data_IF_675920112873
#
_entry.id   IF_675920112873
#
_cell.length_a   1.000
_cell.length_b   1.000
_cell.length_c   1.000
_cell.angle_alpha   90.00
_cell.angle_beta   90.00
_cell.angle_gamma   90.00
#
_symmetry.space_group_name_H-M   'P 1'
#
loop_
_entity.id
_entity.type
_entity.pdbx_description
1 polymer ?
#
# COMPACT_ATOMS: atom_id res chain seq x y z
N UNK A 1 34.60 -10.20 10.31
CA UNK A 1 32.83 -9.28 10.09
C UNK A 1 32.81 -9.38 9.29
N UNK A 2 31.07 -9.81 8.62
CA UNK A 2 30.76 -9.95 7.70
C UNK A 2 30.23 -8.30 7.32
N UNK A 3 30.42 -7.83 5.79
CA UNK A 3 30.19 -6.59 5.79
C UNK A 3 28.58 -6.16 5.98
N UNK A 4 28.58 -5.40 7.17
CA UNK A 4 27.08 -4.69 6.94
C UNK A 4 26.59 -4.05 5.63
N UNK A 5 25.85 -4.70 5.18
CA UNK A 5 25.37 -4.18 3.77
C UNK A 5 24.18 -3.50 4.02
N UNK A 6 25.14 -1.72 4.24
CA UNK A 6 23.84 -1.30 4.44
C UNK A 6 22.80 -0.95 3.15
N UNK A 7 21.52 -1.59 3.80
CA UNK A 7 20.50 -1.29 2.55
C UNK A 7 20.31 0.08 2.04
N UNK A 8 20.76 0.66 1.42
CA UNK A 8 20.29 2.01 0.38
C UNK A 8 19.10 1.94 -0.03
N UNK A 9 18.31 2.74 1.10
CA UNK A 9 16.70 2.48 0.07
C UNK A 9 16.69 3.28 -0.74
N UNK A 10 16.23 2.62 -2.26
CA UNK A 10 16.69 3.24 -3.28
C UNK A 10 14.89 3.86 -2.81
N UNK A 11 15.49 5.69 -3.41
CA UNK A 11 14.55 7.00 -3.62
C UNK A 11 13.08 5.85 -4.11
N UNK A 12 12.24 6.31 -4.36
CA UNK A 12 10.87 6.26 -4.78
C UNK A 12 10.72 6.87 -5.77
N UNK A 13 10.08 6.95 -6.80
CA UNK A 13 9.60 7.56 -8.11
C UNK A 13 8.21 7.18 -8.17
N UNK A 14 7.30 8.24 -7.59
CA UNK A 14 5.49 8.03 -7.43
C UNK A 14 5.09 9.11 -8.15
N UNK A 15 4.13 8.62 -9.57
CA UNK A 15 3.93 9.42 -10.42
C UNK A 15 2.42 9.57 -9.91
N UNK A 16 1.32 10.54 -10.20
CA UNK A 16 0.17 11.27 -10.25
C UNK A 16 -0.11 10.49 -11.54
N UNK A 17 -1.74 9.80 -11.72
CA UNK A 17 -2.14 9.03 -12.73
C UNK A 17 -3.45 9.85 -13.06
N UNK A 18 -3.87 10.73 -12.15
CA UNK A 18 -5.11 11.34 -11.93
C UNK A 18 -5.24 12.66 -13.21
N UNK A 19 -6.18 11.91 -13.97
CA UNK A 19 -6.30 12.42 -15.18
C UNK A 19 -5.00 13.08 -16.06
N UNK A 20 -5.31 14.37 -16.55
CA UNK A 20 -3.61 14.78 -17.21
C UNK A 20 -2.69 15.24 -16.31
N UNK A 21 -2.70 15.05 -14.69
CA UNK A 21 -1.48 15.44 -13.85
C UNK A 21 -0.53 14.69 -13.86
N UNK A 22 0.84 15.47 -14.28
CA UNK A 22 2.29 14.82 -14.27
C UNK A 22 3.01 14.93 -13.03
N UNK A 23 2.37 15.01 -12.43
CA UNK A 23 3.56 15.61 -10.71
C UNK A 23 3.87 14.27 -9.94
N UNK A 24 5.17 15.20 -10.22
CA UNK A 24 6.15 13.39 -9.68
C UNK A 24 6.82 13.46 -8.13
N UNK A 25 6.98 12.70 -6.79
CA UNK A 25 6.83 12.77 -5.51
C UNK A 25 7.99 11.61 -5.09
N UNK A 26 8.76 11.70 -4.31
CA UNK A 26 9.99 10.93 -3.97
C UNK A 26 9.20 10.21 -2.85
N UNK A 27 8.63 10.80 -1.93
CA UNK A 27 8.38 10.70 -0.30
C UNK A 27 6.85 10.53 -0.55
N UNK A 28 6.10 9.61 0.59
CA UNK A 28 4.50 9.30 0.23
C UNK A 28 3.87 10.33 0.53
N UNK A 29 4.34 11.06 1.51
CA UNK A 29 4.01 12.20 2.78
C UNK A 29 3.78 13.80 1.09
N UNK A 30 4.54 13.76 0.92
CA UNK A 30 4.21 14.76 -0.57
C UNK A 30 3.03 14.84 -1.66
N UNK A 31 3.43 13.33 -1.32
CA UNK A 31 2.73 12.42 -2.70
C UNK A 31 1.31 12.46 -2.24
N UNK A 32 0.70 11.78 -1.01
CA UNK A 32 -0.69 11.81 -0.30
C UNK A 32 -0.88 13.11 -0.26
N UNK A 33 -0.31 13.95 -0.01
CA UNK A 33 -1.07 15.31 0.02
C UNK A 33 -0.97 16.07 -0.87
N UNK A 34 -0.23 15.96 -2.18
CA UNK A 34 -0.80 16.29 -3.69
C UNK A 34 -2.12 15.41 -3.72
N UNK A 35 -2.53 14.37 -3.51
CA UNK A 35 -3.43 14.17 -4.54
C UNK A 35 -4.74 14.68 -3.61
N UNK A 36 -4.28 15.20 -2.17
CA UNK A 36 -5.42 15.44 -1.14
C UNK A 36 -5.70 17.01 -1.38
N UNK A 37 -4.80 17.65 -2.20
CA UNK A 37 -5.48 18.79 -2.99
C UNK A 37 -6.09 18.81 -4.16
N UNK A 38 -5.92 17.58 -4.89
CA UNK A 38 -6.91 17.01 -5.99
C UNK A 38 -8.50 17.19 -5.40
N UNK A 39 -8.23 16.26 -4.10
CA UNK A 39 -9.41 16.16 -3.83
C UNK A 39 -10.34 16.89 -3.21
N UNK A 40 -9.60 18.07 -2.19
CA UNK A 40 -9.67 19.56 -2.19
C UNK A 40 -10.92 19.83 -3.15
N UNK A 41 -10.17 20.29 -4.16
CA UNK A 41 -10.75 20.90 -5.15
C UNK A 41 -12.17 20.11 -5.77
N UNK A 42 -12.15 18.84 -6.01
CA UNK A 42 -13.25 17.97 -6.48
C UNK A 42 -14.17 18.44 -6.08
N UNK A 43 -14.25 17.94 -4.09
CA UNK A 43 -15.18 18.67 -2.92
C UNK A 43 -15.57 20.33 -3.53
N UNK A 44 -14.80 20.79 -3.30
CA UNK A 44 -15.37 22.82 -3.96
C UNK A 44 -15.84 23.00 -5.07
N UNK A 45 -15.83 21.97 -5.82
CA UNK A 45 -16.34 22.64 -7.12
C UNK A 45 -17.86 21.94 -7.36
N UNK A 46 -18.32 21.05 -6.19
CA UNK A 46 -19.58 20.59 -6.05
C UNK A 46 -20.52 21.20 -5.18
N UNK A 47 -21.35 22.38 -5.97
CA UNK A 47 -22.38 22.87 -5.50
C UNK A 47 -23.78 21.95 -6.10
N UNK A 48 -23.62 20.88 -6.44
CA UNK A 48 -24.80 19.84 -6.73
C UNK A 48 -24.99 18.95 -6.35
N UNK A 49 -26.35 18.28 -6.27
CA UNK A 49 -27.24 17.84 -5.11
C UNK A 49 -27.00 16.40 -4.68
N UNK A 50 -26.89 16.33 -3.49
CA UNK A 50 -27.23 14.97 -2.48
C UNK A 50 -27.35 13.59 -3.22
N UNK A 51 -27.10 12.76 -4.36
CA UNK A 51 -27.50 11.57 -4.92
C UNK A 51 -26.56 11.68 -6.47
N UNK A 52 -25.47 11.92 -6.68
CA UNK A 52 -24.74 11.72 -7.92
C UNK A 52 -23.72 11.04 -7.64
N UNK A 53 -23.79 10.00 -8.64
CA UNK A 53 -22.79 8.75 -8.65
C UNK A 53 -21.03 9.49 -9.21
N UNK A 54 -20.11 9.21 -8.02
CA UNK A 54 -18.64 9.79 -8.09
C UNK A 54 -17.61 8.88 -9.07
N UNK A 55 -17.41 9.45 -10.12
CA UNK A 55 -16.07 8.66 -10.80
C UNK A 55 -14.92 8.85 -10.17
N UNK A 56 -14.06 7.56 -10.17
CA UNK A 56 -12.74 7.55 -10.06
C UNK A 56 -12.00 8.36 -10.82
N UNK A 57 -11.36 9.26 -10.92
CA UNK A 57 -10.44 10.54 -11.83
C UNK A 57 -9.14 9.67 -11.89
N UNK A 58 -8.82 8.26 -11.73
CA UNK A 58 -6.98 8.26 -11.65
C UNK A 58 -7.49 6.76 -13.28
N UNK A 59 -6.48 7.12 -13.86
CA UNK A 59 -6.28 6.66 -15.32
C UNK A 59 -6.78 5.30 -14.93
N UNK A 60 -7.67 4.69 -15.85
CA UNK A 60 -8.00 3.03 -16.25
C UNK A 60 -7.51 2.67 -15.12
N UNK A 61 -8.69 3.61 -14.16
CA UNK A 61 -9.54 2.65 -12.15
C UNK A 61 -11.29 2.25 -12.84
N UNK A 62 -11.65 3.47 -13.53
CA UNK A 62 -13.22 3.06 -13.45
C UNK A 62 -14.35 3.09 -12.91
N UNK A 63 -13.59 3.10 -11.10
CA UNK A 63 -14.09 2.68 -10.21
C UNK A 63 -15.64 4.12 -9.56
N UNK A 64 -16.44 3.73 -9.30
CA UNK A 64 -17.40 5.12 -9.15
C UNK A 64 -17.98 4.71 -7.89
N UNK A 65 -17.97 5.68 -6.89
CA UNK A 65 -18.59 5.50 -5.31
C UNK A 65 -20.10 6.24 -5.63
N UNK A 66 -20.59 5.23 -5.23
CA UNK A 66 -22.29 5.13 -4.35
C UNK A 66 -22.69 5.82 -3.11
N UNK A 67 -21.54 5.64 -2.03
CA UNK A 67 -21.69 5.75 -0.76
C UNK A 67 -21.06 7.28 -0.70
N UNK A 68 -21.20 7.71 -1.86
CA UNK A 68 -20.55 9.47 -1.18
C UNK A 68 -19.00 9.24 -1.01
N UNK A 69 -18.89 11.06 -0.80
CA UNK A 69 -17.10 11.49 -1.60
C UNK A 69 -16.03 10.63 -0.32
N UNK A 70 -16.70 10.49 0.72
CA UNK A 70 -16.01 9.82 1.93
C UNK A 70 -15.26 7.93 1.32
N UNK A 71 -16.05 7.41 0.48
CA UNK A 71 -15.55 6.30 0.22
C UNK A 71 -14.81 6.53 -1.06
N UNK A 72 -14.94 7.49 -1.95
CA UNK A 72 -14.07 8.28 -3.51
C UNK A 72 -12.85 8.66 -2.77
N UNK A 73 -12.89 8.94 -1.37
CA UNK A 73 -11.61 9.85 -0.98
C UNK A 73 -10.74 8.43 -0.46
N UNK A 74 -11.31 7.48 0.13
CA UNK A 74 -10.35 6.38 0.73
C UNK A 74 -9.86 5.67 -0.86
N UNK A 75 -10.93 5.37 -1.82
CA UNK A 75 -10.44 4.81 -2.79
C UNK A 75 -9.11 5.06 -3.55
N UNK A 76 -9.51 6.54 -3.92
CA UNK A 76 -8.05 7.40 -4.04
C UNK A 76 -7.04 7.74 -3.38
N UNK A 77 -7.33 7.78 -1.95
CA UNK A 77 -6.17 7.44 -0.95
C UNK A 77 -4.84 5.89 -1.57
N UNK A 78 -5.80 5.25 -1.92
CA UNK A 78 -5.50 4.01 -2.24
C UNK A 78 -4.85 3.80 -3.34
N UNK A 79 -4.99 4.52 -4.30
CA UNK A 79 -3.55 4.96 -5.30
C UNK A 79 -2.76 5.64 -5.22
N UNK A 80 -2.72 5.79 -4.15
CA UNK A 80 -1.43 6.37 -3.41
C UNK A 80 -0.61 5.35 -3.32
N UNK A 81 -1.12 4.89 -2.34
CA UNK A 81 -0.73 3.48 -1.95
C UNK A 81 0.35 2.14 -3.10
N UNK A 82 -1.24 2.30 -3.73
CA UNK A 82 -0.76 1.33 -5.38
C UNK A 82 0.25 1.76 -6.04
N UNK A 83 0.26 2.81 -6.56
CA UNK A 83 1.36 3.86 -6.86
C UNK A 83 3.11 3.34 -6.11
N UNK A 84 3.01 3.27 -4.81
CA UNK A 84 3.91 3.03 -4.07
C UNK A 84 4.32 1.60 -4.40
N UNK A 85 3.59 0.51 -4.48
CA UNK A 85 3.29 -0.55 -4.66
C UNK A 85 4.11 -1.10 -6.14
N UNK A 86 3.67 -0.80 -7.28
CA UNK A 86 4.05 -0.23 -8.28
C UNK A 86 5.30 0.07 -8.45
N UNK A 87 5.97 0.99 -7.95
CA UNK A 87 7.20 1.39 -7.93
C UNK A 87 8.23 0.55 -7.12
N UNK A 88 7.26 -0.20 -6.03
CA UNK A 88 8.60 -1.09 -5.39
C UNK A 88 8.60 -2.42 -5.75
N UNK A 89 7.41 -2.76 -7.03
CA UNK A 89 7.60 -3.88 -8.04
C UNK A 89 8.73 -3.78 -9.04
N UNK A 90 8.68 -2.76 -9.53
CA UNK A 90 9.73 -2.04 -10.82
C UNK A 90 11.23 -1.81 -10.08
N UNK A 91 11.16 -1.79 -9.21
CA UNK A 91 12.82 -1.45 -8.16
C UNK A 91 13.00 -3.06 -7.64
N UNK A 92 11.96 -4.55 -7.89
CA UNK A 92 12.54 -5.62 -7.40
C UNK A 92 12.79 -6.06 -8.99
N UNK A 93 12.03 -5.87 -9.97
CA UNK A 93 12.50 -6.18 -11.46
C UNK A 93 13.47 -5.78 -11.96
N UNK A 94 14.22 -4.49 -11.85
CA UNK A 94 15.48 -3.53 -12.18
C UNK A 94 16.42 -4.16 -11.30
N UNK A 95 16.28 -5.24 -10.14
CA UNK A 95 17.60 -5.52 -9.51
C UNK A 95 17.24 -7.47 -9.92
N UNK A 96 16.79 -7.72 -10.75
CA UNK A 96 16.45 -9.13 -11.39
C UNK A 96 15.96 -9.29 -12.80
N UNK A 97 17.14 -8.60 -14.14
CA UNK A 97 17.00 -8.09 -15.11
C UNK A 97 16.54 -9.63 -16.04
N UNK A 98 16.54 -10.88 -15.36
CA UNK A 98 16.50 -12.15 -16.05
C UNK A 98 15.15 -12.70 -15.92
N UNK A 99 14.21 -12.31 -14.31
CA UNK A 99 13.03 -12.27 -14.87
C UNK A 99 12.57 -11.23 -16.00
N UNK A 100 11.75 -11.41 -16.74
CA UNK A 100 11.05 -10.64 -17.87
C UNK A 100 9.92 -9.14 -17.63
N UNK A 101 9.10 -9.21 -18.37
CA UNK A 101 8.38 -7.99 -18.05
C UNK A 101 6.81 -9.17 -18.15
N UNK A 102 5.59 -8.21 -17.16
CA UNK A 102 4.29 -8.92 -17.47
C UNK A 102 3.53 -8.69 -18.72
N UNK A 103 3.27 -9.84 -19.81
CA UNK A 103 2.47 -9.05 -20.60
C UNK A 103 0.94 -8.79 -20.53
N UNK A 104 0.29 -8.83 -19.44
CA UNK A 104 -1.42 -8.76 -19.38
C UNK A 104 -1.04 -6.92 -19.71
N UNK A 105 -2.15 -6.62 -20.72
CA UNK A 105 -2.93 -5.46 -21.26
C UNK A 105 -2.60 -4.44 -20.02
N UNK A 106 -2.37 -3.27 -20.25
CA UNK A 106 -2.19 -2.39 -19.39
C UNK A 106 -3.47 -1.24 -19.07
N UNK A 107 -4.67 -1.45 -19.72
CA UNK A 107 -5.79 -1.14 -19.59
C UNK A 107 -6.41 -1.49 -18.09
N UNK A 108 -5.91 -1.87 -17.53
CA UNK A 108 -6.61 -2.83 -16.07
C UNK A 108 -5.32 -2.42 -14.71
N UNK A 109 -4.64 -1.41 -14.95
CA UNK A 109 -3.22 -1.67 -14.56
C UNK A 109 -3.80 -0.33 -12.83
N UNK A 110 -4.80 0.00 -12.83
CA UNK A 110 -5.02 0.81 -11.97
C UNK A 110 -6.82 0.24 -11.46
N UNK A 111 -6.87 -0.85 -11.69
CA UNK A 111 -8.13 -0.81 -11.26
C UNK A 111 -7.72 -1.70 -9.14
N UNK A 112 -8.47 -1.36 -8.31
CA UNK A 112 -7.96 -2.01 -7.40
C UNK A 112 -9.00 -2.33 -6.13
N UNK A 113 -8.91 -2.84 -5.21
CA UNK A 113 -9.77 -3.60 -4.27
C UNK A 113 -10.55 -2.49 -4.16
N UNK A 114 -12.23 -3.13 -3.72
CA UNK A 114 -12.98 -2.09 -3.22
C UNK A 114 -12.62 -2.19 -1.39
N UNK A 115 -13.11 -0.48 -0.51
CA UNK A 115 -12.88 -0.14 0.19
C UNK A 115 -13.74 0.47 0.79
N UNK A 116 -14.83 -0.20 1.27
CA UNK A 116 -16.07 0.64 2.08
C UNK A 116 -16.08 1.03 2.72
N UNK A 117 -14.99 0.58 3.87
CA UNK A 117 -14.65 0.80 5.32
C UNK A 117 -13.23 1.69 5.65
N UNK A 118 -13.32 2.50 6.99
CA UNK A 118 -11.89 2.99 7.13
C UNK A 118 -11.40 1.85 7.53
N UNK A 119 -9.61 2.02 8.05
CA UNK A 119 -9.21 0.79 8.40
C UNK A 119 -8.83 0.90 10.01
N UNK A 120 -9.18 0.39 10.50
CA UNK A 120 -9.35 0.49 12.13
C UNK A 120 -7.80 -0.51 12.62
N UNK A 121 -7.44 0.03 13.56
CA UNK A 121 -6.15 -0.79 14.36
C UNK A 121 -7.01 -1.34 16.00
N UNK A 122 -6.95 -2.63 15.94
CA UNK A 122 -7.11 -3.63 16.58
C UNK A 122 -6.64 -3.88 17.67
N UNK A 123 -5.26 -3.44 17.87
CA UNK A 123 -4.62 -3.66 18.59
C UNK A 123 -4.48 -3.01 20.51
N UNK A 124 -4.46 -3.82 21.38
CA UNK A 124 -4.88 -3.75 22.53
C UNK A 124 -4.75 -2.09 23.37
N UNK A 125 -5.41 -1.50 23.48
CA UNK A 125 -4.85 -0.27 24.32
C UNK A 125 -4.61 0.60 23.00
N UNK A 126 -4.91 0.29 21.78
CA UNK A 126 -4.87 1.76 20.67
C UNK A 126 -5.91 2.38 20.62
N UNK A 127 -5.68 3.74 20.91
CA UNK A 127 -6.72 4.68 21.07
C UNK A 127 -6.81 5.37 19.61
N UNK A 128 -5.66 5.26 18.61
CA UNK A 128 -5.37 5.60 17.35
C UNK A 128 -7.16 5.86 16.51
N UNK A 129 -7.76 7.03 16.05
CA UNK A 129 -8.50 6.82 15.42
C UNK A 129 -9.08 5.94 13.61
N UNK A 130 -9.62 5.74 13.56
CA UNK A 130 -9.78 5.37 12.22
C UNK A 130 -8.81 6.08 10.74
N UNK A 131 -8.95 5.16 10.06
CA UNK A 131 -7.48 5.80 8.84
C UNK A 131 -8.15 5.55 8.01
N UNK A 132 -8.46 6.56 6.46
CA UNK A 132 -9.11 6.33 5.75
C UNK A 132 -7.50 6.42 4.66
N UNK A 133 -6.74 6.90 5.12
CA UNK A 133 -5.13 6.07 4.09
C UNK A 133 -4.40 4.89 4.78
N UNK A 134 -4.58 4.02 3.44
CA UNK A 134 -3.55 2.92 3.34
C UNK A 134 -2.11 2.75 3.85
N UNK A 135 -1.62 3.68 3.46
CA UNK A 135 -0.54 4.29 3.56
C UNK A 135 0.12 4.53 5.43
N UNK A 136 -0.83 5.02 5.62
CA UNK A 136 -0.79 5.67 7.32
C UNK A 136 -1.23 4.52 8.16
N UNK A 137 -2.24 3.28 7.99
CA UNK A 137 -2.62 2.63 8.51
C UNK A 137 -1.85 1.80 8.80
N UNK A 138 -1.04 1.54 7.43
CA UNK A 138 -0.01 -0.24 7.25
C UNK A 138 1.40 0.60 8.46
N UNK A 139 1.62 1.96 8.22
CA UNK A 139 2.78 2.52 9.28
C UNK A 139 2.22 2.62 11.03
N UNK A 140 1.06 2.86 10.96
CA UNK A 140 0.86 2.92 12.15
C UNK A 140 0.83 0.82 12.75
N UNK A 141 0.44 0.21 12.42
CA UNK A 141 0.72 -1.35 12.56
C UNK A 141 2.23 -1.39 12.63
N UNK A 142 2.51 -1.05 11.48
CA UNK A 142 4.02 -1.70 11.91
C UNK A 142 5.00 -0.77 13.17
N UNK A 143 4.52 0.25 13.77
CA UNK A 143 5.15 1.21 14.66
C UNK A 143 4.91 -0.22 15.74
N UNK A 144 3.40 -0.96 16.08
CA UNK A 144 3.82 -1.79 17.02
C UNK A 144 4.40 -2.83 17.30
N UNK A 145 5.36 -3.14 15.96
CA UNK A 145 6.36 -3.85 15.95
C UNK A 145 7.55 -3.49 16.92
N UNK A 146 7.68 -1.97 16.39
CA UNK A 146 8.95 -1.22 16.91
C UNK A 146 8.93 -0.94 19.11
N UNK A 147 7.75 -0.25 18.86
CA UNK A 147 7.13 0.27 19.88
C UNK A 147 7.35 -0.68 21.28
N UNK A 148 7.41 -2.44 21.19
CA UNK A 148 7.67 -3.48 22.29
C UNK A 148 9.13 -3.02 22.29
N UNK A 149 8.99 -3.39 24.01
CA UNK A 149 10.42 -3.03 24.43
C UNK A 149 10.57 -4.89 24.61
N UNK A 150 12.34 -4.47 24.27
CA UNK A 150 12.92 -6.01 24.21
C UNK A 150 13.98 -6.06 24.86
N UNK A 151 14.52 -7.06 26.00
CA UNK A 151 15.81 -6.90 26.61
C UNK A 151 16.45 -7.03 25.69
N UNK A 152 18.03 -6.25 25.93
CA UNK A 152 18.92 -5.76 25.22
C UNK A 152 19.78 -6.65 24.86
N UNK A 153 19.89 -6.74 23.85
CA UNK A 153 20.71 -8.62 23.82
C UNK A 153 19.98 -9.57 23.64
N UNK A 154 18.60 -9.56 23.31
CA UNK A 154 17.43 -10.91 22.96
C UNK A 154 16.60 -11.06 21.69
N UNK A 155 17.36 -10.78 20.36
CA UNK A 155 17.16 -11.11 19.59
C UNK A 155 15.90 -12.64 19.13
N UNK A 156 15.73 -13.31 20.09
CA UNK A 156 14.65 -14.81 20.23
C UNK A 156 13.56 -14.08 20.82
N UNK A 157 13.79 -12.90 21.46
CA UNK A 157 12.65 -12.45 22.86
C UNK A 157 11.35 -12.96 22.38
N UNK A 158 10.45 -13.69 23.00
CA UNK A 158 9.44 -14.17 22.42
C UNK A 158 8.14 -13.20 22.71
N UNK A 159 7.48 -12.13 21.65
CA UNK A 159 6.63 -11.13 21.70
C UNK A 159 4.83 -11.62 21.58
N UNK A 160 4.70 -11.41 22.45
CA UNK A 160 2.53 -11.62 22.19
C UNK A 160 2.61 -10.59 21.58
N UNK A 161 1.48 -10.72 20.49
CA UNK A 161 0.74 -10.26 19.39
C UNK A 161 -0.44 -9.39 20.43
N UNK A 162 -0.45 -8.32 20.08
CA UNK A 162 -1.19 -7.55 20.91
C UNK A 162 -2.61 -7.50 20.21
N UNK A 163 -2.55 -7.88 18.88
CA UNK A 163 -4.04 -7.64 18.31
C UNK A 163 -5.14 -8.26 18.81
N UNK A 164 -6.24 -7.63 18.88
CA UNK A 164 -7.68 -8.06 19.46
C UNK A 164 -7.96 -9.70 18.84
N UNK A 165 -8.05 -10.86 19.79
CA UNK A 165 -8.65 -11.89 19.52
C UNK A 165 -7.50 -12.71 18.98
N UNK A 166 -5.71 -12.53 19.30
CA UNK A 166 -4.95 -12.96 18.86
C UNK A 166 -3.64 -13.34 20.02
N UNK A 167 -3.95 -14.97 19.76
CA UNK A 167 -2.62 -15.63 20.85
C UNK A 167 -1.31 -15.93 20.12
N UNK A 168 -1.09 -15.33 18.94
CA UNK A 168 0.44 -15.60 18.36
C UNK A 168 1.05 -15.16 19.49
N UNK A 169 2.55 -15.51 19.01
CA UNK A 169 3.39 -14.95 19.61
C UNK A 169 4.71 -15.00 18.20
N UNK A 170 5.86 -14.44 18.86
CA UNK A 170 6.69 -14.12 17.30
C UNK A 170 7.90 -13.65 18.23
N UNK A 171 9.27 -14.49 17.63
CA UNK A 171 10.56 -14.14 18.11
C UNK A 171 11.19 -12.77 17.79
N UNK A 172 11.20 -11.94 18.02
CA UNK A 172 11.66 -10.34 18.02
C UNK A 172 10.99 -9.66 17.16
N UNK A 173 11.20 -8.34 17.01
CA UNK A 173 10.81 -7.36 15.87
C UNK A 173 10.12 -7.56 14.60
N UNK A 174 10.95 -8.34 13.99
CA UNK A 174 11.25 -8.52 12.20
C UNK A 174 9.94 -10.07 12.35
N UNK A 175 9.73 -10.81 13.37
CA UNK A 175 8.60 -11.75 13.28
C UNK A 175 7.65 -11.19 13.17
N UNK A 176 7.72 -10.11 14.42
CA UNK A 176 5.95 -9.60 14.79
C UNK A 176 5.48 -9.31 13.75
N UNK A 177 6.12 -8.04 12.96
CA UNK A 177 5.66 -7.11 11.41
C UNK A 177 5.30 -7.82 10.83
N UNK A 178 5.97 -9.36 10.10
CA UNK A 178 6.15 -9.94 9.53
C UNK A 178 4.41 -10.75 9.68
N UNK A 179 4.15 -11.24 10.95
CA UNK A 179 2.47 -11.10 11.54
C UNK A 179 1.51 -10.57 11.29
N UNK A 180 1.90 -9.26 11.80
CA UNK A 180 0.86 -8.42 11.77
C UNK A 180 0.18 -7.80 10.40
N UNK A 181 1.15 -8.65 9.55
CA UNK A 181 0.22 -8.48 7.83
C UNK A 181 -1.09 -9.36 7.84
N UNK A 182 -0.95 -10.64 8.79
CA UNK A 182 -2.28 -11.00 8.41
C UNK A 182 -3.61 -10.93 9.00
N UNK A 183 -3.38 -9.57 10.19
CA UNK A 183 -4.49 -9.09 10.59
C UNK A 183 -5.14 -8.05 9.35
N UNK A 184 -3.93 -6.88 8.96
CA UNK A 184 -4.20 -6.54 8.23
C UNK A 184 -4.11 -6.70 5.91
N UNK A 185 -3.78 -7.51 5.76
CA UNK A 185 -3.55 -8.39 4.39
C UNK A 185 -2.76 -7.20 3.94
N UNK A 186 -1.83 -6.46 4.45
CA UNK A 186 -1.13 -5.84 3.79
C UNK A 186 -0.21 -6.35 2.57
N UNK A 187 -0.15 -5.27 1.24
CA UNK A 187 0.47 -6.25 0.17
C UNK A 187 1.53 -4.97 0.37
N UNK A 188 2.44 -5.81 -0.35
CA UNK A 188 4.23 -5.23 0.05
C UNK A 188 4.71 -5.09 -1.25
N UNK A 189 3.76 -5.26 -2.86
CA UNK A 189 4.65 -5.03 -3.83
C UNK A 189 3.83 -5.01 -5.11
N UNK A 190 3.33 -4.41 -5.98
CA UNK A 190 2.55 -4.69 -7.11
C UNK A 190 3.37 -5.10 -8.52
N UNK A 191 2.59 -5.62 -9.50
CA UNK A 191 2.91 -5.31 -10.32
C UNK A 191 3.04 -4.13 -11.63
N UNK A 192 4.03 -3.56 -11.90
CA UNK A 192 3.72 -1.90 -12.69
C UNK A 192 3.60 -1.97 -14.10
N UNK A 193 3.17 -3.18 -14.79
CA UNK A 193 2.62 -3.50 -16.28
C UNK A 193 1.16 -4.04 -15.86
N UNK A 194 0.74 -4.72 -14.81
CA UNK A 194 -0.88 -5.10 -15.07
C UNK A 194 -1.55 -4.39 -13.65
N UNK A 195 -1.21 -3.88 -12.26
CA UNK A 195 -1.27 -3.40 -11.05
C UNK A 195 -1.42 -4.36 -10.28
N UNK A 196 -1.59 -6.29 -10.66
CA UNK A 196 -1.73 -7.01 -9.54
C UNK A 196 -0.56 -7.01 -8.70
N UNK A 197 -1.34 -7.04 -7.02
CA UNK A 197 -0.62 -6.71 -5.88
C UNK A 197 -0.50 -8.19 -5.25
N UNK A 198 0.30 -8.22 -4.27
CA UNK A 198 1.40 -9.29 -3.84
C UNK A 198 1.55 -9.23 -2.37
N UNK A 199 1.55 -10.52 -1.32
CA UNK A 199 1.98 -10.39 0.07
C UNK A 199 3.40 -10.21 -0.08
N UNK A 200 4.53 -10.82 -1.04
CA UNK A 200 5.73 -11.47 -1.13
C UNK A 200 6.26 -11.40 -2.87
N UNK A 201 8.07 -11.41 -2.65
CA UNK A 201 8.52 -11.16 -3.78
C UNK A 201 8.50 -12.56 -4.32
N UNK A 202 8.15 -13.43 -3.45
CA UNK A 202 8.12 -15.34 -4.15
C UNK A 202 7.07 -14.99 -5.33
N UNK A 203 5.55 -14.75 -4.26
CA UNK A 203 4.03 -14.70 -5.20
C UNK A 203 4.34 -13.33 -6.33
N UNK A 204 4.92 -12.74 -5.92
CA UNK A 204 5.14 -11.42 -7.34
C UNK A 204 5.99 -12.34 -8.82
N UNK A 205 7.37 -12.87 -8.19
CA UNK A 205 7.91 -13.41 -9.23
C UNK A 205 7.01 -14.47 -9.68
N UNK A 206 6.59 -15.77 -9.34
CA UNK A 206 5.91 -16.25 -9.87
C UNK A 206 4.83 -15.80 -10.89
N UNK A 207 4.28 -14.85 -10.37
CA UNK A 207 3.32 -14.05 -11.40
C UNK A 207 4.08 -13.34 -12.66
N UNK A 208 5.35 -12.94 -12.50
CA UNK A 208 5.91 -12.56 -13.60
C UNK A 208 6.24 -13.75 -14.67
N UNK A 209 7.19 -14.76 -13.66
CA UNK A 209 7.53 -15.86 -14.70
C UNK A 209 6.14 -16.16 -15.62
N UNK A 210 4.78 -16.38 -15.01
CA UNK A 210 3.92 -17.15 -15.57
C UNK A 210 3.53 -16.24 -16.79
N UNK A 211 3.56 -14.86 -16.88
CA UNK A 211 2.80 -14.00 -17.86
C UNK A 211 3.88 -13.75 -18.95
N UNK A 212 5.07 -13.72 -18.52
CA UNK A 212 6.53 -13.95 -19.13
C UNK A 212 6.51 -14.87 -19.91
N UNK A 213 6.14 -16.23 -19.83
CA UNK A 213 6.05 -17.05 -20.66
C UNK A 213 4.43 -17.34 -21.68
N UNK A 214 3.90 -16.51 -21.46
CA UNK A 214 2.74 -16.37 -22.15
C UNK A 214 2.71 -15.21 -23.30
N UNK A 215 4.09 -14.54 -24.02
CA UNK A 215 4.86 -14.23 -24.79
C UNK A 215 5.09 -14.94 -25.67
#
# INVERSE_FOLDING_TARGET
MPPKRRIQRKMLKLSCEWGSCQELSSQMENFCKHVEEHLTCLNTEEDVEAGEDRMCPWRDCGFCSVDGFEELRRHLLFHCYHTKLKQLGQQVLDAQPELGSCSIAYHNRNIIPDIPDNFICLWEDCEQPPYENPEWFYRHVEMHSVCVDIPTGDSEFSIRCGWKDCEATAKGRPKLREHLRSHTQEKLVACPGCGGMYANNTKFFDHIIRQSAME
#
